data_IF_814869653006
#
_entry.id   IF_814869653006
#
_cell.length_a   1.000
_cell.length_b   1.000
_cell.length_c   1.000
_cell.angle_alpha   90.00
_cell.angle_beta   90.00
_cell.angle_gamma   90.00
#
_symmetry.space_group_name_H-M   'P 1'
#
loop_
_entity.id
_entity.type
_entity.pdbx_description
1 polymer ?
#
# COMPACT_ATOMS: atom_id res chain seq x y z
N UNK A 1 -3.97 7.46 -15.82
CA UNK A 1 -2.95 7.28 -15.03
C UNK A 1 -3.74 6.33 -13.74
N UNK A 2 -2.63 5.26 -13.93
CA UNK A 2 -2.73 4.21 -12.90
C UNK A 2 -2.32 4.61 -11.74
N UNK A 3 -2.93 4.04 -10.38
CA UNK A 3 -2.16 4.27 -8.64
C UNK A 3 -0.92 3.60 -8.78
N UNK A 4 0.09 4.19 -8.16
CA UNK A 4 1.30 3.23 -8.32
C UNK A 4 1.56 2.79 -6.70
N UNK A 5 2.09 1.66 -6.71
CA UNK A 5 2.48 1.13 -5.05
C UNK A 5 3.72 1.43 -5.63
N UNK A 6 4.66 1.99 -4.20
CA UNK A 6 5.93 3.03 -4.27
C UNK A 6 6.90 2.05 -3.18
N UNK A 7 7.94 1.60 -3.56
CA UNK A 7 8.38 0.94 -2.59
C UNK A 7 9.77 1.36 -2.19
N UNK A 8 9.78 1.81 -1.24
CA UNK A 8 11.16 2.96 -0.18
C UNK A 8 12.40 1.44 -0.26
N UNK A 9 13.30 1.61 -0.88
CA UNK A 9 14.34 1.25 -0.46
C UNK A 9 15.24 1.39 0.34
N UNK A 10 15.49 2.50 0.84
CA UNK A 10 15.95 3.63 1.87
C UNK A 10 15.08 3.04 2.93
N UNK A 11 13.31 2.99 3.20
CA UNK A 11 13.15 2.63 3.86
C UNK A 11 13.03 0.72 4.76
N UNK A 12 13.62 0.31 3.54
CA UNK A 12 13.46 -1.34 3.77
C UNK A 12 14.96 -1.23 4.68
N UNK A 13 15.93 -0.82 4.07
CA UNK A 13 17.79 -0.93 4.61
C UNK A 13 17.40 -0.12 6.07
N UNK A 14 16.97 0.40 6.04
CA UNK A 14 16.74 1.32 7.57
C UNK A 14 15.97 0.46 8.31
N UNK A 15 14.89 0.03 8.22
CA UNK A 15 14.56 -1.07 8.87
C UNK A 15 15.17 -2.39 9.07
N UNK A 16 15.84 -2.55 8.23
CA UNK A 16 16.75 -3.53 8.10
C UNK A 16 17.91 -3.87 9.35
N UNK A 17 18.53 -2.56 9.05
CA UNK A 17 19.25 -2.29 10.10
C UNK A 17 19.38 -2.92 11.68
N UNK A 18 17.78 -2.77 12.37
CA UNK A 18 17.34 -3.44 13.61
C UNK A 18 16.83 -5.08 13.77
N UNK A 19 17.21 -5.71 12.14
CA UNK A 19 16.57 -6.84 12.19
C UNK A 19 17.78 -8.04 12.18
N UNK A 20 17.59 -9.10 12.73
CA UNK A 20 18.78 -10.38 12.74
C UNK A 20 18.62 -10.99 11.39
N UNK A 21 19.36 -10.45 10.44
CA UNK A 21 19.28 -10.76 8.90
C UNK A 21 20.18 -11.99 8.93
N UNK A 22 21.15 -11.99 9.35
CA UNK A 22 22.36 -13.28 9.37
C UNK A 22 22.03 -14.40 9.84
N UNK A 23 21.23 -14.69 10.63
CA UNK A 23 20.94 -16.11 11.30
C UNK A 23 19.29 -16.34 11.10
N UNK A 24 18.39 -15.56 10.56
CA UNK A 24 17.02 -16.04 10.45
C UNK A 24 16.54 -15.80 9.10
N UNK A 25 15.60 -16.65 8.70
CA UNK A 25 14.82 -16.81 7.58
C UNK A 25 13.76 -15.64 7.18
N UNK A 26 13.97 -15.05 6.12
CA UNK A 26 12.92 -13.98 5.53
C UNK A 26 11.48 -14.64 4.54
N UNK A 27 10.76 -14.57 5.01
CA UNK A 27 9.55 -14.73 4.60
C UNK A 27 9.32 -13.72 2.84
N UNK A 28 9.18 -14.27 2.07
CA UNK A 28 9.53 -13.55 0.78
C UNK A 28 8.55 -14.39 -0.15
N UNK A 29 7.11 -14.83 0.87
CA UNK A 29 6.51 -15.53 -0.35
C UNK A 29 5.08 -14.39 -0.56
N UNK A 30 4.41 -14.99 -1.79
CA UNK A 30 3.59 -13.31 -2.32
C UNK A 30 3.98 -12.27 -2.39
N UNK A 31 5.52 -12.81 -3.21
CA UNK A 31 6.58 -11.92 -3.88
C UNK A 31 6.46 -10.63 -2.83
N UNK A 32 7.18 -11.33 -1.52
CA UNK A 32 7.42 -10.54 -0.23
C UNK A 32 6.06 -9.38 0.03
N UNK A 33 4.83 -10.16 -0.09
CA UNK A 33 3.86 -9.29 0.66
C UNK A 33 3.19 -8.19 -0.64
N UNK A 34 3.53 -8.73 -2.01
CA UNK A 34 3.52 -7.58 -2.52
C UNK A 34 4.51 -6.28 -2.64
N UNK A 35 6.15 -6.42 -2.14
CA UNK A 35 7.19 -5.61 -1.96
C UNK A 35 7.71 -5.47 -3.18
N UNK A 36 8.13 -6.97 -3.98
CA UNK A 36 8.87 -7.56 -4.85
C UNK A 36 10.15 -8.48 -4.32
N UNK A 37 9.73 -9.67 -4.25
CA UNK A 37 10.57 -10.84 -3.86
C UNK A 37 12.21 -10.22 -4.35
N UNK A 38 12.43 -9.87 -5.59
CA UNK A 38 13.20 -9.72 -5.85
C UNK A 38 14.47 -8.73 -5.49
N UNK A 39 13.32 -7.50 -5.61
CA UNK A 39 13.75 -6.63 -5.18
C UNK A 39 14.53 -6.14 -3.93
N UNK A 40 13.83 -6.73 -2.88
CA UNK A 40 13.92 -7.12 -1.32
C UNK A 40 15.13 -7.57 -1.16
N UNK A 41 14.95 -8.78 -1.34
CA UNK A 41 16.35 -10.26 -1.13
C UNK A 41 17.48 -8.63 -2.28
N UNK A 42 17.49 -8.89 -2.99
CA UNK A 42 19.00 -8.04 -3.48
C UNK A 42 19.35 -6.74 -2.72
N UNK A 43 18.44 -6.27 -2.30
CA UNK A 43 18.83 -5.06 -1.28
C UNK A 43 18.80 -5.41 -0.15
N UNK A 44 18.57 -6.80 0.58
CA UNK A 44 18.83 -7.22 2.01
C UNK A 44 20.03 -8.17 2.15
N UNK A 45 20.48 -8.93 0.72
CA UNK A 45 21.58 -9.66 0.80
C UNK A 45 22.75 -9.12 0.54
N UNK A 46 23.23 -7.80 0.88
CA UNK A 46 24.44 -7.00 1.21
C UNK A 46 24.33 -6.77 2.78
N UNK A 47 23.34 -6.86 3.39
CA UNK A 47 23.14 -6.36 4.87
C UNK A 47 22.89 -7.73 5.67
N UNK A 48 23.23 -8.91 5.35
CA UNK A 48 23.48 -10.74 5.93
C UNK A 48 22.25 -11.13 5.52
N UNK A 49 21.21 -11.01 4.48
CA UNK A 49 20.04 -11.96 4.23
C UNK A 49 21.38 -13.18 3.56
N UNK A 50 20.76 -14.26 4.12
CA UNK A 50 21.15 -15.39 3.20
C UNK A 50 19.87 -17.00 2.97
N UNK A 51 19.05 -16.57 3.89
CA UNK A 51 17.91 -17.26 4.31
C UNK A 51 16.60 -17.14 3.74
N UNK A 52 15.71 -17.78 2.59
CA UNK A 52 14.58 -17.25 2.95
C UNK A 52 13.45 -18.00 2.25
N UNK A 53 12.27 -17.91 2.68
CA UNK A 53 10.99 -18.93 2.27
C UNK A 53 10.54 -17.98 0.85
N UNK A 54 10.35 -18.61 -0.18
CA UNK A 54 9.85 -18.26 -1.76
C UNK A 54 8.71 -18.52 -1.99
N UNK A 55 8.02 -18.09 -3.08
CA UNK A 55 7.13 -19.01 -3.85
C UNK A 55 7.74 -19.96 -4.77
N UNK A 56 7.06 -20.95 -5.32
CA UNK A 56 7.56 -21.38 -6.43
C UNK A 56 7.52 -20.68 -7.50
N UNK A 57 8.88 -20.79 -8.04
CA UNK A 57 9.68 -20.29 -9.06
C UNK A 57 10.23 -19.28 -9.14
N UNK A 58 10.57 -18.36 -7.86
CA UNK A 58 11.51 -17.31 -7.65
C UNK A 58 12.62 -18.02 -7.36
N UNK A 59 13.16 -19.28 -6.82
CA UNK A 59 14.10 -20.05 -6.45
C UNK A 59 15.61 -19.52 -7.66
N UNK A 60 15.21 -19.38 -8.79
CA UNK A 60 16.63 -19.33 -9.67
C UNK A 60 16.80 -17.53 -9.60
N UNK A 61 16.23 -17.05 -9.27
CA UNK A 61 17.02 -15.55 -9.42
C UNK A 61 17.62 -15.45 -7.89
N UNK A 62 17.25 -15.73 -6.95
CA UNK A 62 17.33 -16.23 -5.36
C UNK A 62 18.91 -16.36 -5.41
N UNK A 63 18.46 -18.03 -5.57
CA UNK A 63 20.25 -18.69 -6.05
C UNK A 63 21.16 -17.87 -6.94
N UNK A 64 20.56 -16.66 -7.80
CA UNK A 64 21.79 -16.34 -8.31
C UNK A 64 22.06 -14.84 -7.69
N UNK A 65 21.38 -14.49 -6.40
CA UNK A 65 21.98 -13.89 -5.50
C UNK A 65 22.49 -14.38 -4.36
N UNK A 66 22.90 -15.92 -4.44
CA UNK A 66 23.86 -16.15 -3.78
C UNK A 66 22.83 -16.36 -2.15
N UNK A 67 21.26 -16.52 -2.60
CA UNK A 67 20.29 -16.71 -1.23
C UNK A 67 19.93 -17.78 -0.88
N UNK A 68 19.81 -18.77 -0.23
CA UNK A 68 19.22 -20.22 0.08
C UNK A 68 17.78 -20.05 0.24
N UNK A 69 17.02 -20.53 -0.45
CA UNK A 69 15.72 -20.58 -0.10
C UNK A 69 15.16 -21.83 0.67
N UNK A 70 14.81 -21.90 1.58
CA UNK A 70 14.02 -22.70 2.55
C UNK A 70 12.80 -23.92 2.50
N UNK A 71 12.69 -25.21 3.00
CA UNK A 71 11.38 -25.40 2.37
C UNK A 71 10.65 -25.02 3.56
N UNK A 72 9.47 -24.33 3.18
CA UNK A 72 8.28 -23.71 4.35
C UNK A 72 7.86 -24.74 5.32
N UNK A 73 8.54 -26.47 5.61
CA UNK A 73 8.35 -27.14 7.01
C UNK A 73 9.68 -26.90 8.04
N UNK A 74 10.92 -26.59 6.86
CA UNK A 74 11.86 -25.65 8.13
C UNK A 74 11.62 -24.86 9.28
N UNK A 75 11.72 -25.43 10.28
CA UNK A 75 11.58 -24.43 11.73
C UNK A 75 11.47 -22.88 11.47
N UNK A 76 10.22 -22.62 12.12
CA UNK A 76 9.87 -21.18 12.16
C UNK A 76 10.46 -20.57 13.39
N UNK A 77 11.29 -20.94 13.94
CA UNK A 77 11.33 -20.07 15.04
C UNK A 77 12.40 -19.45 14.69
N UNK A 78 13.13 -19.08 13.98
CA UNK A 78 14.31 -18.32 13.24
C UNK A 78 13.91 -17.02 12.35
N UNK A 79 12.43 -17.15 12.27
CA UNK A 79 11.59 -15.66 11.44
C UNK A 79 12.56 -14.38 11.79
N UNK A 80 12.79 -13.54 10.86
CA UNK A 80 12.42 -12.64 10.52
C UNK A 80 10.90 -11.90 10.48
N UNK A 81 10.87 -10.58 11.60
CA UNK A 81 9.52 -9.90 11.78
C UNK A 81 9.29 -9.13 10.35
N UNK A 82 8.69 -9.67 9.66
CA UNK A 82 8.55 -8.79 7.97
C UNK A 82 7.62 -7.77 8.26
N UNK A 83 7.15 -7.97 9.00
CA UNK A 83 5.77 -6.88 9.57
C UNK A 83 6.67 -5.48 9.93
N UNK A 84 7.71 -6.11 10.93
CA UNK A 84 8.76 -4.47 11.30
C UNK A 84 9.57 -4.23 9.82
N UNK A 85 9.75 -5.34 9.39
CA UNK A 85 10.63 -4.79 7.95
C UNK A 85 9.99 -4.10 7.10
N UNK A 86 8.91 -4.62 6.91
CA UNK A 86 8.26 -3.99 6.06
C UNK A 86 7.48 -2.60 6.37
N UNK A 87 7.85 -2.17 7.77
CA UNK A 87 7.00 -1.07 8.25
C UNK A 87 5.33 -1.07 8.57
N UNK A 88 5.31 -2.43 8.74
CA UNK A 88 3.39 -2.28 8.78
C UNK A 88 3.41 -2.47 9.96
N UNK A 89 4.18 -2.52 11.30
CA UNK A 89 3.80 -2.17 12.58
C UNK A 89 4.83 -1.86 13.08
N UNK A 90 5.02 -1.17 14.49
CA UNK A 90 5.47 -0.41 15.56
C UNK A 90 5.73 1.00 14.95
N UNK A 91 7.24 1.56 15.13
CA UNK A 91 7.11 2.27 14.64
C UNK A 91 8.42 2.46 13.49
N UNK A 92 8.61 0.88 12.61
CA UNK A 92 9.23 0.97 11.68
C UNK A 92 8.83 2.54 10.53
N UNK A 93 9.61 2.80 9.70
CA UNK A 93 8.89 3.62 8.44
C UNK A 93 8.23 2.34 7.23
N UNK A 94 7.02 2.74 6.64
CA UNK A 94 6.40 2.08 5.77
C UNK A 94 7.51 2.06 4.54
N UNK A 95 7.53 0.73 4.45
CA UNK A 95 8.33 0.76 3.15
C UNK A 95 7.57 1.02 1.62
N UNK A 96 6.43 0.03 1.78
CA UNK A 96 5.18 0.56 0.43
C UNK A 96 4.75 1.44 1.07
N UNK A 97 3.84 2.38 0.06
CA UNK A 97 3.11 3.64 -0.33
C UNK A 97 2.39 3.79 -1.38
N UNK A 98 0.93 3.89 -1.60
CA UNK A 98 0.04 3.93 -2.76
C UNK A 98 -0.33 5.40 -2.98
N UNK A 99 0.04 5.83 -3.73
CA UNK A 99 -0.61 7.12 -4.34
C UNK A 99 -1.80 6.54 -5.79
N UNK A 100 -2.80 7.94 -5.78
CA UNK A 100 -3.31 7.47 -7.18
C UNK A 100 -3.46 9.24 -7.43
N UNK A 101 -3.91 9.53 -8.82
CA UNK A 101 -3.71 10.66 -9.58
C UNK A 101 -4.94 11.18 -9.00
N UNK A 102 -5.61 12.83 -9.46
CA UNK A 102 -6.52 13.74 -9.18
C UNK A 102 -6.87 13.53 -11.21
N UNK A 103 -8.05 13.25 -11.32
CA UNK A 103 -8.61 12.78 -13.01
C UNK A 103 -9.50 14.21 -13.30
N UNK A 104 -9.75 14.91 -12.12
CA UNK A 104 -10.68 15.95 -12.19
C UNK A 104 -11.74 15.87 -10.75
N UNK A 105 -11.88 17.46 -11.26
CA UNK A 105 -12.93 17.77 -9.94
C UNK A 105 -14.49 18.43 -10.39
N UNK A 106 -15.01 18.24 -9.31
CA UNK A 106 -16.82 19.20 -9.74
C UNK A 106 -17.07 19.11 -8.57
N UNK A 107 -18.19 19.81 -8.71
CA UNK A 107 -19.03 20.70 -7.76
C UNK A 107 -20.50 19.39 -7.52
N UNK A 108 -20.31 19.10 -6.32
CA UNK A 108 -21.63 17.99 -5.93
C UNK A 108 -22.77 19.09 -5.45
N UNK A 109 -23.89 19.04 -5.80
CA UNK A 109 -25.03 19.78 -4.91
C UNK A 109 -25.59 19.00 -3.72
N UNK A 110 -26.46 19.37 -3.27
CA UNK A 110 -27.03 19.01 -2.21
C UNK A 110 -28.12 18.05 -2.90
N UNK A 111 -28.25 16.66 -2.26
CA UNK A 111 -28.95 15.98 -3.00
C UNK A 111 -28.49 15.19 -4.17
N UNK A 112 -27.66 15.35 -4.87
CA UNK A 112 -26.60 14.42 -5.64
C UNK A 112 -25.85 13.30 -5.27
N UNK A 113 -25.83 12.21 -6.05
CA UNK A 113 -25.63 11.23 -5.35
C UNK A 113 -23.92 11.02 -6.04
N UNK A 114 -23.12 10.45 -5.90
CA UNK A 114 -21.98 9.60 -6.48
C UNK A 114 -21.75 8.27 -6.16
N UNK A 115 -21.03 7.59 -6.79
CA UNK A 115 -20.73 5.98 -7.12
C UNK A 115 -21.74 5.55 -6.94
N UNK A 116 -21.33 4.35 -7.28
CA UNK A 116 -22.48 3.11 -7.73
C UNK A 116 -23.65 2.85 -6.75
N UNK A 117 -25.10 2.67 -7.00
CA UNK A 117 -26.17 2.77 -6.34
C UNK A 117 -26.26 3.76 -5.34
N UNK A 118 -25.84 5.00 -5.67
CA UNK A 118 -25.56 6.55 -5.03
C UNK A 118 -26.01 6.43 -3.47
N UNK A 119 -25.18 5.79 -2.64
CA UNK A 119 -25.46 5.19 -1.53
C UNK A 119 -24.84 6.26 -0.22
N UNK A 120 -24.41 7.33 -0.84
CA UNK A 120 -23.94 8.72 -0.61
C UNK A 120 -24.48 9.29 -1.19
N UNK A 121 -25.66 10.58 -0.84
CA UNK A 121 -25.70 11.72 -1.33
C UNK A 121 -25.12 13.21 -0.27
N UNK A 122 -24.72 13.66 -1.18
CA UNK A 122 -24.64 14.80 -1.09
C UNK A 122 -25.51 15.67 0.06
N UNK A 123 -25.26 15.98 1.42
CA UNK A 123 -26.25 17.01 2.70
C UNK A 123 -25.89 18.43 2.30
N UNK A 124 -24.82 18.80 1.74
CA UNK A 124 -25.02 20.36 1.44
C UNK A 124 -24.54 20.07 -0.07
N UNK A 125 -24.20 21.39 -0.60
CA UNK A 125 -23.36 21.70 -1.87
C UNK A 125 -21.74 21.57 -1.15
N UNK A 126 -21.25 20.86 -2.62
CA UNK A 126 -19.37 20.71 -1.72
C UNK A 126 -18.52 20.87 -3.37
N UNK A 127 -17.39 20.50 -3.25
CA UNK A 127 -16.29 19.89 -3.86
C UNK A 127 -16.02 18.42 -4.30
N UNK A 128 -15.94 18.13 -5.04
CA UNK A 128 -15.21 16.16 -5.26
C UNK A 128 -14.02 16.42 -6.61
N UNK A 129 -13.24 15.30 -5.94
CA UNK A 129 -12.08 14.80 -6.84
C UNK A 129 -12.52 13.68 -7.02
N UNK A 130 -12.08 13.07 -8.56
CA UNK A 130 -12.17 11.91 -9.01
C UNK A 130 -10.49 11.47 -8.82
N UNK A 131 -10.20 10.13 -8.31
CA UNK A 131 -9.12 9.68 -8.00
C UNK A 131 -8.78 8.16 -8.97
N UNK A 132 -7.88 8.20 -9.35
CA UNK A 132 -7.15 7.14 -9.83
C UNK A 132 -6.80 6.21 -8.78
N UNK A 133 -7.77 4.52 -8.91
CA UNK A 133 -7.37 3.95 -7.94
C UNK A 133 -8.76 3.11 -7.35
N UNK A 134 -8.71 1.99 -7.54
CA UNK A 134 -9.90 1.35 -7.12
C UNK A 134 -9.89 -0.15 -6.91
N UNK A 135 -11.03 -0.97 -7.16
CA UNK A 135 -10.32 -2.59 -6.36
C UNK A 135 -10.06 -3.07 -7.25
N UNK A 136 -10.04 -2.63 -8.33
CA UNK A 136 -9.37 -3.47 -9.91
C UNK A 136 -7.46 -2.90 -8.60
N UNK A 137 -7.27 -2.15 -8.66
CA UNK A 137 -5.72 -1.86 -7.92
C UNK A 137 -5.79 -2.11 -6.52
N UNK A 138 -6.42 -2.74 -5.65
CA UNK A 138 -5.81 -3.10 -4.60
C UNK A 138 -6.94 -2.41 -2.84
N UNK A 139 -7.64 -1.44 -4.02
CA UNK A 139 -8.39 -0.22 -2.81
C UNK A 139 -9.56 -0.68 -2.17
N UNK A 140 -9.52 -1.76 -1.40
CA UNK A 140 -10.88 -2.30 -0.69
C UNK A 140 -12.08 -1.57 -0.89
N UNK A 141 -13.01 -2.56 -1.42
CA UNK A 141 -14.31 -1.65 -1.56
C UNK A 141 -15.33 -1.14 -0.18
N UNK A 142 -14.72 -2.00 0.66
CA UNK A 142 -15.02 -1.60 2.10
C UNK A 142 -14.62 0.17 2.62
N UNK A 143 -13.60 0.68 1.83
CA UNK A 143 -13.17 1.58 2.48
C UNK A 143 -14.26 3.13 1.85
N UNK A 144 -14.97 2.71 1.14
CA UNK A 144 -16.20 3.90 0.47
C UNK A 144 -16.97 4.09 1.70
N UNK A 145 -16.80 5.49 1.76
CA UNK A 145 -17.43 5.92 3.32
C UNK A 145 -17.12 5.42 4.78
N UNK A 146 -15.56 5.38 4.85
CA UNK A 146 -15.22 4.82 5.38
C UNK A 146 -13.22 5.59 5.77
N UNK A 147 -12.93 5.33 4.86
CA UNK A 147 -11.35 5.71 4.88
C UNK A 147 -11.21 7.52 3.76
N UNK A 148 -10.01 7.73 3.50
CA UNK A 148 -9.87 8.96 3.34
C UNK A 148 -8.38 8.83 2.87
N UNK A 149 -8.33 9.61 1.40
CA UNK A 149 -6.82 9.94 0.73
C UNK A 149 -6.16 11.21 1.71
N UNK A 150 -4.85 11.59 1.07
CA UNK A 150 -4.21 12.71 1.72
C UNK A 150 -3.83 13.32 0.09
N UNK A 151 -4.40 14.38 -0.25
CA UNK A 151 -3.78 15.42 -1.11
C UNK A 151 -3.58 16.51 -0.16
N UNK A 152 -1.91 17.05 -0.32
CA UNK A 152 -1.24 18.20 0.13
C UNK A 152 -1.33 18.26 1.52
N UNK A 153 -1.08 17.13 1.94
CA UNK A 153 -1.76 16.62 3.46
C UNK A 153 -2.87 16.70 4.10
N UNK A 154 -3.90 17.53 3.54
CA UNK A 154 -5.45 17.15 3.36
C UNK A 154 -6.06 16.22 4.00
N UNK A 155 -6.67 15.89 4.63
CA UNK A 155 -7.26 14.23 4.74
C UNK A 155 -8.50 14.95 3.48
N UNK A 156 -9.14 13.98 2.71
CA UNK A 156 -9.87 14.22 1.52
C UNK A 156 -11.15 12.83 1.94
N UNK A 157 -12.11 12.54 2.74
CA UNK A 157 -13.08 11.63 2.72
C UNK A 157 -13.62 10.62 1.88
N UNK A 158 -13.09 9.52 1.35
CA UNK A 158 -14.03 8.89 0.33
C UNK A 158 -15.53 8.83 0.03
N UNK A 159 -16.04 8.93 -0.57
CA UNK A 159 -17.28 9.45 -1.10
C UNK A 159 -18.05 7.94 -1.60
N UNK A 160 -19.22 7.63 -0.82
CA UNK A 160 -19.91 6.03 -2.03
C UNK A 160 -18.83 5.03 -1.82
N UNK A 161 -19.19 4.51 -2.74
CA UNK A 161 -18.43 2.64 -2.89
C UNK A 161 -17.24 3.15 -3.98
N UNK A 162 -15.99 2.94 -3.48
CA UNK A 162 -14.70 2.40 -4.60
C UNK A 162 -15.07 1.60 -5.90
N UNK A 163 -15.02 2.23 -6.66
CA UNK A 163 -15.28 1.38 -7.74
C UNK A 163 -14.16 0.60 -8.34
N UNK A 164 -13.91 0.04 -9.42
CA UNK A 164 -13.14 -0.70 -10.47
C UNK A 164 -11.58 0.05 -10.11
N UNK A 165 -11.66 1.12 -10.67
CA UNK A 165 -10.34 1.78 -11.12
C UNK A 165 -10.46 3.44 -10.31
N UNK A 166 -11.45 3.57 -9.72
CA UNK A 166 -11.72 5.03 -9.25
C UNK A 166 -12.43 5.00 -7.77
N UNK A 167 -11.83 6.42 -7.47
CA UNK A 167 -12.83 6.71 -6.09
C UNK A 167 -12.83 8.44 -6.32
N UNK A 168 -13.98 8.61 -5.47
CA UNK A 168 -14.72 9.83 -5.47
C UNK A 168 -14.34 10.29 -4.02
N UNK A 169 -13.98 10.99 -4.01
CA UNK A 169 -13.00 11.92 -2.08
C UNK A 169 -13.92 13.40 -2.32
N UNK A 170 -14.11 13.67 -0.83
CA UNK A 170 -14.92 14.98 -0.57
C UNK A 170 -13.53 16.15 -0.40
N UNK A 171 -13.51 17.49 -1.47
CA UNK A 171 -12.29 18.39 -1.25
C UNK A 171 -12.86 19.45 -0.56
N UNK A 172 -13.81 18.94 0.12
CA UNK A 172 -14.33 20.67 0.46
C UNK A 172 -13.96 21.92 0.58
N UNK A 173 -14.08 22.26 -1.18
CA UNK A 173 -13.50 23.63 -1.35
C UNK A 173 -12.35 23.62 -1.61
N UNK A 174 -11.45 22.91 -1.29
CA UNK A 174 -9.56 23.05 -1.28
C UNK A 174 -9.63 23.24 -3.24
N UNK A 175 -8.91 24.37 -3.30
CA UNK A 175 -8.21 24.50 -4.96
C UNK A 175 -7.31 23.25 -4.75
N UNK A 176 -7.90 22.13 -5.15
CA UNK A 176 -7.44 20.84 -5.95
C UNK A 176 -7.26 20.82 -7.21
N UNK A 177 -6.25 20.64 -7.95
CA UNK A 177 -6.43 20.44 -9.50
C UNK A 177 -6.21 19.39 -10.01
N UNK A 178 -6.47 19.04 -11.26
CA UNK A 178 -6.13 17.49 -12.23
C UNK A 178 -4.23 17.60 -12.22
N UNK A 179 -4.07 16.18 -11.82
CA UNK A 179 -2.65 15.68 -11.90
C UNK A 179 -1.96 15.77 -10.86
N UNK A 180 -2.67 16.53 -9.80
CA UNK A 180 -2.15 16.60 -8.44
C UNK A 180 -2.21 14.65 -7.51
N UNK A 181 -1.10 14.69 -6.62
CA UNK A 181 -0.95 13.05 -5.98
C UNK A 181 -1.90 12.66 -5.11
N UNK A 182 -2.74 12.20 -4.91
CA UNK A 182 -3.68 11.53 -3.57
C UNK A 182 -2.96 10.19 -3.10
N UNK A 183 -2.76 10.44 -1.89
CA UNK A 183 -2.06 9.48 -1.16
C UNK A 183 -3.26 8.71 -0.43
N UNK A 184 -2.99 7.12 -0.94
CA UNK A 184 -4.01 5.90 -0.21
C UNK A 184 -3.65 6.11 1.31
N UNK A 185 -2.34 5.22 1.23
CA UNK A 185 -1.54 5.29 2.31
C UNK A 185 -0.25 5.20 2.13
N UNK A 186 0.68 5.53 3.46
CA UNK A 186 2.25 5.89 3.57
C UNK A 186 2.79 6.47 4.86
N UNK A 187 3.73 7.08 4.77
CA UNK A 187 4.55 7.34 5.70
C UNK A 187 3.36 9.01 6.68
N UNK A 188 2.86 8.66 8.19
CA UNK A 188 2.49 9.49 8.52
C UNK A 188 2.75 10.62 8.92
N UNK A 189 4.31 10.92 8.97
CA UNK A 189 5.06 12.02 9.02
C UNK A 189 5.13 12.79 7.87
N UNK A 190 4.44 12.27 6.86
CA UNK A 190 4.88 13.21 5.23
C UNK A 190 3.31 13.63 5.03
N UNK A 191 2.17 13.19 6.06
CA UNK A 191 0.80 13.27 5.62
C UNK A 191 0.28 12.65 5.24
N UNK A 192 0.81 11.30 4.99
CA UNK A 192 -0.13 10.30 4.91
C UNK A 192 -1.04 9.54 5.37
N UNK A 193 -2.13 9.09 5.22
CA UNK A 193 -2.82 7.74 6.13
C UNK A 193 -2.13 7.12 6.29
N UNK A 194 -2.48 6.18 7.50
CA UNK A 194 -1.73 4.88 7.68
C UNK A 194 -2.82 3.52 7.17
N UNK A 195 -1.58 2.08 6.47
CA UNK A 195 -2.44 1.37 5.97
C UNK A 195 -2.88 0.57 6.89
N UNK A 196 -3.11 1.00 8.42
CA UNK A 196 -3.36 0.24 9.59
C UNK A 196 -4.86 0.91 9.65
N UNK A 197 -5.36 1.84 9.01
CA UNK A 197 -6.36 2.30 9.38
C UNK A 197 -7.25 2.04 8.14
N UNK A 198 -7.05 1.19 7.21
CA UNK A 198 -7.80 0.19 6.08
C UNK A 198 -8.05 -1.04 6.56
N UNK A 199 -6.94 -1.71 7.83
CA UNK A 199 -7.43 -2.89 8.67
C UNK A 199 -8.63 -2.44 9.50
N UNK A 200 -8.32 -1.31 10.06
CA UNK A 200 -9.34 -1.03 10.98
C UNK A 200 -10.75 -1.30 10.46
N UNK A 201 -10.90 -0.65 9.50
CA UNK A 201 -12.34 -0.31 8.27
C UNK A 201 -12.94 -1.98 7.75
N UNK A 202 -11.42 -2.55 7.60
CA UNK A 202 -11.81 -4.15 6.54
C UNK A 202 -11.49 -5.01 7.61
N UNK A 203 -11.37 -4.94 8.69
CA UNK A 203 -11.15 -6.66 9.13
C UNK A 203 -9.85 -7.16 8.67
N UNK A 204 -9.31 -7.25 7.78
CA UNK A 204 -8.03 -7.71 6.93
C UNK A 204 -6.70 -7.33 7.68
N UNK A 205 -5.78 -8.17 7.64
CA UNK A 205 -4.47 -7.66 7.67
C UNK A 205 -3.99 -6.95 7.14
N UNK A 206 -2.95 -6.37 7.72
CA UNK A 206 -1.78 -5.08 6.74
C UNK A 206 -1.36 -5.99 5.88
N UNK A 207 -0.70 -6.74 6.28
CA UNK A 207 -0.18 -7.72 4.91
C UNK A 207 -1.10 -8.26 3.85
N UNK A 208 -2.19 -8.87 3.97
CA UNK A 208 -3.01 -8.94 2.90
C UNK A 208 -3.46 -7.78 2.84
N UNK A 209 -3.27 -6.64 3.23
CA UNK A 209 -3.54 -4.96 2.00
C UNK A 209 -2.24 -4.86 1.58
N UNK A 210 -1.45 -4.75 2.14
CA UNK A 210 0.30 -4.50 1.19
C UNK A 210 0.04 -5.31 -0.19
N UNK A 211 -0.42 -7.09 0.11
CA UNK A 211 -0.05 -8.06 -0.81
C UNK A 211 -1.04 -7.20 -2.19
N UNK A 212 -2.67 -7.20 -1.65
CA UNK A 212 -3.15 -7.00 -2.63
C UNK A 212 -2.85 -5.67 -3.81
N UNK A 213 -2.40 -4.68 -2.55
CA UNK A 213 -1.84 -3.46 -3.21
C UNK A 213 -0.84 -3.98 -4.36
N UNK A 214 0.20 -4.44 -4.00
CA UNK A 214 1.20 -4.87 -4.71
C UNK A 214 0.82 -5.77 -5.86
N UNK A 215 0.15 -6.48 -5.92
CA UNK A 215 -0.26 -7.36 -6.92
C UNK A 215 -1.20 -6.51 -7.86
N UNK A 216 -1.78 -6.22 -7.75
CA UNK A 216 -2.52 -5.12 -8.42
C UNK A 216 -2.53 -3.65 -9.05
N UNK A 217 -1.80 -2.95 -7.74
CA UNK A 217 -1.19 -1.55 -8.47
C UNK A 217 0.24 -1.96 -9.32
N UNK A 218 0.34 -0.95 -10.81
CA UNK A 218 2.09 -0.45 -10.75
C UNK A 218 2.84 -0.23 -9.78
N UNK A 219 3.65 -1.29 -9.90
CA UNK A 219 4.87 -0.93 -8.74
C UNK A 219 5.97 -0.28 -9.45
N UNK A 220 6.57 0.63 -8.70
CA UNK A 220 7.77 1.43 -8.69
C UNK A 220 8.62 1.19 -7.77
N UNK A 221 10.16 1.00 -7.56
CA UNK A 221 10.96 0.19 -6.62
C UNK A 221 11.48 2.15 -6.89
N UNK A 222 11.92 2.97 -5.50
CA UNK A 222 12.68 4.05 -5.54
C UNK A 222 13.58 4.18 -3.96
#
# INVERSE_FOLDING_TARGET
MNPVARIRIDALRDNAQRAPLADAVLDLRWDAWGHGAASVAATLRPLGLHAVRADPGTGADLAALGIRVVDARENADDLVDARQLYGLAGAATPVMRMSGTVLGTKVLRRGEGVSYGYRYRAPQDTRVALISGGYGQGVVRALGGAAHVSIEGRACPILGRVAMDVCVVDIAGAAVARGETAWFFGDEREGHPRLREWSRVTGMDVAELAAAVGAHARRIIE
#
